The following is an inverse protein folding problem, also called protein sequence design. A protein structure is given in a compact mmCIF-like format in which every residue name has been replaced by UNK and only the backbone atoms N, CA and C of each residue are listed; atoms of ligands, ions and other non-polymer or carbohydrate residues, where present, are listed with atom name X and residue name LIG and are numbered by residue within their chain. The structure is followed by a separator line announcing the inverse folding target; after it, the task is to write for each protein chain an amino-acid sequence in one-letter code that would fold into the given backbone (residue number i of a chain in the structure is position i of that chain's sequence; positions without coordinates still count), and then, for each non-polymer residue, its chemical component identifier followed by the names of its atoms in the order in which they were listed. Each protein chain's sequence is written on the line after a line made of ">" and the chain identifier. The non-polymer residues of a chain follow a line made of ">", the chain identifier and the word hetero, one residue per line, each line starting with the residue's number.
data_IF_193544034812
#
_entry.id   IF_193544034812
#
_cell.length_a   1.000
_cell.length_b   1.000
_cell.length_c   1.000
_cell.angle_alpha   90.00
_cell.angle_beta   90.00
_cell.angle_gamma   90.00
#
_symmetry.space_group_name_H-M   'P 1'
#
loop_
_entity.id
_entity.type
_entity.pdbx_description
1 polymer ?
#
# COMPACT_ATOMS: atom_id res chain seq x y z
N UNK A 1 7.44 -3.93 -2.27
CA UNK A 1 6.04 -3.86 -1.75
C UNK A 1 5.13 -4.74 -1.95
N UNK A 2 4.30 -5.01 -0.82
CA UNK A 2 3.06 -6.24 -1.07
C UNK A 2 1.88 -5.57 -0.92
N UNK A 3 1.09 -5.44 -2.35
CA UNK A 3 -0.07 -5.41 -2.73
C UNK A 3 -1.44 -6.58 -2.49
N UNK A 4 -2.23 -6.30 -1.55
CA UNK A 4 -3.64 -6.76 -1.85
C UNK A 4 -4.64 -6.35 -2.42
N UNK A 5 -4.93 -7.24 -3.45
CA UNK A 5 -6.28 -6.84 -4.59
C UNK A 5 -7.01 -8.02 -4.02
N UNK A 6 -8.23 -7.35 -3.41
CA UNK A 6 -9.60 -8.20 -3.65
C UNK A 6 -10.45 -7.41 -3.99
N UNK A 7 -11.58 -8.25 -5.15
CA UNK A 7 -12.51 -7.86 -5.37
C UNK A 7 -13.39 -9.43 -5.84
N UNK A 8 -14.92 -8.58 -5.88
CA UNK A 8 -15.88 -9.78 -6.42
C UNK A 8 -15.45 -10.37 -7.80
N UNK A 9 -15.14 -9.61 -8.84
CA UNK A 9 -15.04 -9.96 -10.09
C UNK A 9 -13.67 -10.50 -10.20
N UNK A 10 -13.89 -12.27 -11.41
CA UNK A 10 -12.81 -13.12 -11.69
C UNK A 10 -12.49 -13.18 -12.32
N UNK A 11 -11.06 -13.60 -12.78
CA UNK A 11 -10.23 -13.62 -14.18
C UNK A 11 -9.54 -12.09 -14.82
N UNK A 12 -9.67 -11.56 -13.53
CA UNK A 12 -9.18 -10.15 -13.99
C UNK A 12 -7.75 -9.80 -13.34
N UNK A 13 -6.95 -11.16 -13.23
CA UNK A 13 -5.87 -10.70 -12.32
C UNK A 13 -5.12 -10.08 -13.26
N UNK A 14 -4.14 -10.51 -14.45
CA UNK A 14 -3.38 -10.31 -15.12
C UNK A 14 -4.17 -8.62 -15.56
N UNK A 15 -4.86 -8.07 -15.99
CA UNK A 15 -5.74 -6.74 -16.43
C UNK A 15 -4.91 -6.39 -15.31
N UNK A 16 -5.38 -6.42 -14.05
CA UNK A 16 -4.86 -5.63 -13.18
C UNK A 16 -3.86 -5.09 -12.90
N UNK A 17 -2.53 -6.81 -13.10
CA UNK A 17 -1.09 -6.50 -13.24
C UNK A 17 -0.56 -5.39 -14.19
N UNK A 18 -1.53 -5.64 -15.60
CA UNK A 18 -1.37 -4.84 -16.81
C UNK A 18 -1.48 -3.33 -16.58
N UNK A 19 -2.40 -2.90 -15.96
CA UNK A 19 -3.19 -1.72 -15.27
C UNK A 19 -2.36 -1.28 -14.50
N UNK A 20 -1.47 -1.98 -13.38
CA UNK A 20 -0.65 -1.25 -12.27
C UNK A 20 0.58 -0.81 -13.22
N UNK A 21 1.49 -1.53 -14.18
CA UNK A 21 2.14 -1.63 -14.51
C UNK A 21 1.94 -0.42 -15.62
N UNK A 22 1.11 -0.26 -16.30
CA UNK A 22 1.17 1.19 -17.20
C UNK A 22 1.08 2.68 -16.39
N UNK A 23 0.00 2.28 -15.16
CA UNK A 23 0.20 3.69 -14.26
C UNK A 23 2.38 3.71 -13.70
N UNK A 24 2.90 3.10 -13.20
CA UNK A 24 3.63 2.81 -12.91
C UNK A 24 4.88 3.45 -13.98
N UNK A 25 4.83 2.87 -15.50
CA UNK A 25 5.33 3.47 -16.48
C UNK A 25 5.26 5.03 -16.68
N UNK A 26 3.61 5.11 -16.64
CA UNK A 26 3.01 6.72 -17.70
C UNK A 26 3.93 7.56 -16.46
N UNK A 27 3.02 7.38 -14.90
CA UNK A 27 2.72 8.51 -14.43
C UNK A 27 4.09 8.62 -13.16
N UNK A 28 4.82 7.76 -13.07
CA UNK A 28 5.67 7.69 -12.24
C UNK A 28 7.49 7.63 -12.77
N UNK A 29 7.41 7.06 -13.83
CA UNK A 29 8.41 6.44 -15.29
C UNK A 29 9.11 5.63 -14.48
N UNK A 30 8.48 4.87 -13.63
CA UNK A 30 9.20 3.58 -12.92
C UNK A 30 9.10 2.22 -13.68
N UNK A 31 10.30 1.51 -13.87
CA UNK A 31 9.72 -0.01 -13.64
C UNK A 31 9.50 -1.12 -12.77
N UNK A 32 8.59 -1.20 -13.03
CA UNK A 32 7.97 -2.47 -11.84
C UNK A 32 7.85 -3.67 -12.00
N UNK A 33 8.65 -4.58 -12.06
CA UNK A 33 8.14 -5.70 -11.76
C UNK A 33 7.04 -6.41 -10.80
N UNK A 34 6.25 -6.69 -11.38
CA UNK A 34 4.72 -7.46 -10.68
C UNK A 34 4.89 -9.42 -10.14
N UNK A 35 5.10 -10.18 -9.18
CA UNK A 35 5.00 -11.12 -9.07
C UNK A 35 3.94 -11.75 -8.36
N UNK A 36 2.74 -12.83 -9.11
CA UNK A 36 1.99 -13.40 -8.26
C UNK A 36 2.50 -14.09 -7.36
N UNK A 37 1.94 -14.42 -6.18
CA UNK A 37 2.56 -14.69 -4.75
C UNK A 37 1.37 -15.68 -4.63
N UNK A 38 -0.30 -14.93 -3.93
CA UNK A 38 -0.85 -15.82 -4.08
C UNK A 38 -2.24 -15.67 -4.78
N UNK A 39 -3.01 -16.53 -5.11
CA UNK A 39 -4.58 -15.93 -5.79
C UNK A 39 -5.59 -17.37 -4.78
N UNK A 40 -6.48 -16.56 -3.79
CA UNK A 40 -7.39 -17.34 -3.16
C UNK A 40 -8.83 -17.05 -3.59
N UNK A 41 -9.47 -17.83 -3.31
CA UNK A 41 -11.30 -17.27 -3.33
C UNK A 41 -11.77 -17.77 -2.33
N UNK A 42 -11.90 -16.69 -1.31
CA UNK A 42 -12.56 -16.68 0.13
C UNK A 42 -13.94 -16.12 -0.46
N UNK A 43 -14.95 -17.02 -0.27
CA UNK A 43 -16.45 -16.92 -0.52
C UNK A 43 -16.90 -16.16 -2.08
N UNK A 44 -17.55 -15.24 -2.29
CA UNK A 44 -17.87 -14.75 -3.48
C UNK A 44 -16.38 -13.71 -3.81
N UNK A 45 -15.27 -13.90 -3.19
CA UNK A 45 -14.22 -12.71 -3.26
C UNK A 45 -12.97 -13.35 -3.56
N UNK A 46 -12.33 -12.73 -4.57
CA UNK A 46 -10.96 -12.97 -5.03
C UNK A 46 -10.07 -12.08 -4.21
N UNK A 47 -9.30 -13.03 -3.04
CA UNK A 47 -8.39 -12.13 -2.86
C UNK A 47 -6.53 -12.47 -3.61
N UNK A 48 -6.03 -11.63 -3.72
CA UNK A 48 -4.53 -11.96 -4.87
C UNK A 48 -3.89 -11.27 -4.15
N UNK A 49 -2.33 -11.55 -3.40
CA UNK A 49 -1.17 -10.92 -3.43
C UNK A 49 -0.39 -10.85 -4.50
N UNK A 50 0.03 -9.40 -4.42
CA UNK A 50 1.20 -9.25 -5.63
C UNK A 50 2.14 -8.60 -4.83
N UNK A 51 3.51 -8.88 -5.28
CA UNK A 51 4.87 -8.65 -4.76
C UNK A 51 5.39 -7.28 -6.05
N UNK A 52 5.55 -6.27 -5.83
CA UNK A 52 5.73 -5.60 -6.14
C UNK A 52 7.42 -5.20 -6.00
N UNK A 53 8.00 -5.09 -7.17
CA UNK A 53 9.93 -4.95 -7.35
C UNK A 53 9.77 -3.78 -7.99
N UNK A 54 10.47 -2.61 -7.28
CA UNK A 54 10.98 -1.64 -7.93
C UNK A 54 11.88 -0.75 -7.64
N UNK A 55 12.59 0.47 -7.92
CA UNK A 55 14.06 1.14 -7.42
C UNK A 55 13.15 2.08 -6.81
N UNK A 56 13.25 1.93 -5.22
CA UNK A 56 12.60 2.62 -3.80
C UNK A 56 13.88 3.51 -3.32
N UNK A 57 15.17 3.75 -4.15
CA UNK A 57 15.73 4.42 -3.07
C UNK A 57 15.46 5.88 -2.76
N UNK A 58 14.80 6.29 -3.46
CA UNK A 58 14.58 7.91 -3.10
C UNK A 58 13.67 7.58 -1.38
N UNK A 59 12.62 6.90 -1.75
CA UNK A 59 12.13 6.66 -0.39
C UNK A 59 12.64 5.88 0.50
N UNK A 60 13.94 5.45 0.65
CA UNK A 60 14.69 5.29 1.51
C UNK A 60 15.66 6.09 1.99
N UNK A 61 16.06 6.47 1.15
CA UNK A 61 16.91 8.11 1.43
C UNK A 61 15.69 9.26 2.39
N UNK A 62 14.37 9.56 2.11
CA UNK A 62 13.49 10.05 2.51
C UNK A 62 13.05 9.30 4.17
N UNK A 63 12.71 8.21 3.93
CA UNK A 63 12.39 7.62 5.40
C UNK A 63 13.60 7.58 6.21
N UNK A 64 15.04 7.43 5.80
CA UNK A 64 15.87 7.73 6.87
C UNK A 64 16.46 9.08 7.30
N UNK A 65 15.81 10.26 6.52
CA UNK A 65 15.85 11.33 7.14
C UNK A 65 14.79 11.40 7.74
N UNK A 66 13.43 10.96 7.70
CA UNK A 66 12.36 10.86 8.33
C UNK A 66 12.57 10.51 10.05
N UNK A 67 13.28 9.26 9.91
CA UNK A 67 13.57 8.71 11.07
C UNK A 67 14.41 9.74 11.85
N UNK A 68 15.46 10.47 11.62
CA UNK A 68 16.05 11.70 12.30
C UNK A 68 14.93 12.59 13.27
N UNK A 69 14.19 12.60 12.29
CA UNK A 69 12.87 13.62 13.09
C UNK A 69 11.73 12.81 14.09
N UNK A 70 12.10 11.54 14.22
CA UNK A 70 11.34 10.89 15.42
C UNK A 70 11.75 11.98 16.64
N UNK A 71 11.71 12.91 16.93
CA UNK A 71 11.40 14.12 17.98
C UNK A 71 9.35 13.88 17.85
N UNK A 72 9.28 12.89 18.49
CA UNK A 72 7.91 12.63 18.98
C UNK A 72 6.83 14.21 19.12
N UNK A 73 6.32 14.35 17.79
CA UNK A 73 5.00 15.35 18.02
C UNK A 73 4.44 14.59 19.80
N UNK A 74 4.63 15.71 20.75
CA UNK A 74 4.23 15.36 22.28
C UNK A 74 2.35 15.68 21.68
N UNK A 75 2.17 14.95 21.45
CA UNK A 75 0.70 15.16 21.51
C UNK A 75 -0.02 13.94 22.04
N UNK A 76 -0.55 14.37 23.56
CA UNK A 76 -1.47 13.09 24.41
C UNK A 76 -2.38 12.90 22.77
N UNK A 77 -2.43 11.64 23.38
CA UNK A 77 -4.51 10.76 23.02
C UNK A 77 -5.24 11.17 22.95
N UNK A 78 -5.54 12.48 24.56
CA UNK A 78 -7.00 13.40 24.47
C UNK A 78 -6.76 14.35 23.80
N UNK A 79 -5.33 15.05 23.49
CA UNK A 79 -5.07 15.62 22.36
C UNK A 79 -6.05 15.19 21.13
N UNK A 80 -5.49 14.42 20.62
CA UNK A 80 -6.16 13.57 19.51
C UNK A 80 -7.78 13.38 19.29
N UNK A 81 -8.17 12.79 20.08
CA UNK A 81 -9.93 12.74 20.56
C UNK A 81 -10.74 13.82 20.87
N UNK A 82 -9.68 15.02 21.09
CA UNK A 82 -10.91 16.54 20.99
C UNK A 82 -10.73 16.95 19.96
N UNK A 83 -9.95 16.90 18.98
CA UNK A 83 -9.53 17.47 17.40
C UNK A 83 -10.83 16.25 16.68
N UNK A 84 -10.54 14.74 16.93
CA UNK A 84 -11.32 13.94 16.16
C UNK A 84 -12.44 13.50 16.91
N UNK A 85 -13.80 14.35 16.79
CA UNK A 85 -14.50 13.78 17.47
C UNK A 85 -15.49 12.72 17.43
N UNK A 86 -15.00 12.02 16.21
CA UNK A 86 -15.91 10.37 15.41
C UNK A 86 -14.87 9.74 15.84
N UNK A 87 -13.27 9.84 15.98
CA UNK A 87 -12.37 8.70 16.47
C UNK A 87 -12.63 7.33 17.44
N UNK A 88 -12.91 6.43 16.30
CA UNK A 88 -12.97 5.05 17.53
C UNK A 88 -11.49 4.37 17.46
N UNK A 89 -10.82 3.82 18.24
CA UNK A 89 -10.09 3.02 18.42
C UNK A 89 -9.85 1.77 19.14
N UNK A 90 -10.09 0.47 18.34
CA UNK A 90 -9.45 -0.60 19.09
C UNK A 90 -8.91 -1.11 19.22
N UNK A 91 -8.55 -1.48 20.94
CA UNK A 91 -7.36 -2.49 21.19
C UNK A 91 -7.39 -3.52 21.57
#
# INVERSE_FOLDING_TARGET
>A
LTLHYRSKRRGFVYYTMGQIREVARHFYHKELQIELVREEVLFDTVHVTFQLTFDNRAFTFASLAMTREEKHLPISAAVLFEIFPFCIVFG
#
